data_IF_903584072529
#
_entry.id   IF_903584072529
#
_cell.length_a   1.000
_cell.length_b   1.000
_cell.length_c   1.000
_cell.angle_alpha   90.00
_cell.angle_beta   90.00
_cell.angle_gamma   90.00
#
_symmetry.space_group_name_H-M   'P 1'
#
loop_
_entity.id
_entity.type
_entity.pdbx_description
1 polymer ?
#
# COMPACT_ATOMS: atom_id res chain seq x y z
N UNK A 1 -2.63 18.58 20.07
CA UNK A 1 -1.99 17.72 18.91
C UNK A 1 -2.78 16.84 18.42
N UNK A 2 -2.68 16.47 17.41
CA UNK A 2 -3.77 15.22 16.98
C UNK A 2 -2.78 14.25 17.03
N UNK A 3 -2.81 12.66 17.76
CA UNK A 3 -1.80 12.08 17.84
C UNK A 3 -2.18 10.82 17.45
N UNK A 4 -2.97 10.93 15.64
CA UNK A 4 -3.57 10.02 15.06
C UNK A 4 -3.32 10.32 13.70
N UNK A 5 -3.11 9.39 13.11
CA UNK A 5 -2.51 9.25 11.69
C UNK A 5 -3.58 8.63 11.30
N UNK A 6 -4.37 9.67 10.28
CA UNK A 6 -5.18 8.62 9.45
C UNK A 6 -4.62 8.59 8.04
N UNK A 7 -4.79 6.77 7.19
CA UNK A 7 -4.33 6.36 6.44
C UNK A 7 -5.26 5.88 5.68
N UNK A 8 -5.33 6.06 4.04
CA UNK A 8 -6.26 5.83 3.58
C UNK A 8 -5.81 4.70 2.18
N UNK A 9 -5.80 3.84 2.12
CA UNK A 9 -6.00 2.96 0.63
C UNK A 9 -6.92 2.88 -0.22
N UNK A 10 -6.58 2.76 -1.54
CA UNK A 10 -7.14 2.41 -2.46
C UNK A 10 -6.59 2.32 -4.18
N UNK A 11 -7.15 1.15 -4.15
CA UNK A 11 -7.56 0.87 -5.78
C UNK A 11 -7.78 1.92 -7.15
N UNK A 12 -7.13 2.38 -7.56
CA UNK A 12 -7.32 3.35 -8.49
C UNK A 12 -7.18 2.90 -9.51
N UNK A 13 -7.35 1.83 -9.92
CA UNK A 13 -7.29 1.13 -11.36
C UNK A 13 -6.90 2.40 -12.54
N UNK A 14 -5.78 2.34 -12.92
CA UNK A 14 -5.30 3.08 -13.44
C UNK A 14 -5.47 4.45 -13.30
N UNK A 15 -4.62 5.22 -13.67
CA UNK A 15 -4.47 7.02 -13.46
C UNK A 15 -3.69 7.98 -14.84
N UNK A 16 -3.87 6.80 -15.86
CA UNK A 16 -3.40 7.67 -17.22
C UNK A 16 -4.34 8.73 -17.62
N UNK A 17 -5.50 8.63 -17.67
CA UNK A 17 -6.59 9.92 -17.83
C UNK A 17 -6.46 10.81 -17.13
N UNK A 18 -6.11 11.99 -17.58
CA UNK A 18 -5.90 13.30 -17.11
C UNK A 18 -7.29 13.53 -15.68
N UNK A 19 -8.53 13.33 -16.05
CA UNK A 19 -9.67 13.52 -15.84
C UNK A 19 -10.14 12.16 -14.17
N UNK A 20 -9.26 11.76 -14.76
CA UNK A 20 -9.55 10.55 -13.19
C UNK A 20 -8.18 11.31 -12.63
N UNK A 21 -7.21 11.41 -12.93
CA UNK A 21 -6.07 12.07 -12.07
C UNK A 21 -6.64 13.66 -11.02
N UNK A 22 -7.50 14.37 -12.01
CA UNK A 22 -8.58 15.49 -11.31
C UNK A 22 -8.99 15.13 -10.46
N UNK A 23 -9.82 14.15 -10.41
CA UNK A 23 -10.75 13.72 -9.43
C UNK A 23 -10.45 12.75 -8.36
N UNK A 24 -9.35 12.29 -8.81
CA UNK A 24 -8.46 11.21 -7.12
C UNK A 24 -7.64 13.10 -6.82
N UNK A 25 -7.04 13.60 -7.48
CA UNK A 25 -6.75 14.89 -6.31
C UNK A 25 -7.61 15.66 -5.65
N UNK A 26 -8.86 15.79 -6.37
CA UNK A 26 -9.95 16.49 -5.60
C UNK A 26 -10.18 15.43 -4.45
N UNK A 27 -10.60 14.27 -4.44
CA UNK A 27 -11.04 13.50 -3.53
C UNK A 27 -9.70 13.28 -2.46
N UNK A 28 -8.99 13.41 -2.55
CA UNK A 28 -7.59 13.40 -1.98
C UNK A 28 -7.80 14.73 -0.93
N UNK A 29 -7.78 15.61 -1.60
CA UNK A 29 -7.90 16.99 -0.84
C UNK A 29 -8.96 17.16 0.18
N UNK A 30 -10.25 16.49 -0.21
CA UNK A 30 -11.56 16.38 0.49
C UNK A 30 -11.52 15.72 1.63
N UNK A 31 -10.84 14.80 1.55
CA UNK A 31 -10.48 13.84 2.86
C UNK A 31 -9.75 14.13 3.76
N UNK A 32 -8.53 15.04 3.15
CA UNK A 32 -7.36 15.27 3.73
C UNK A 32 -6.46 14.42 4.77
N UNK A 33 -6.18 12.94 4.19
CA UNK A 33 -5.59 12.22 5.01
C UNK A 33 -4.11 12.53 5.35
N UNK A 34 -3.41 11.90 6.34
CA UNK A 34 -2.13 12.06 6.33
C UNK A 34 -1.28 11.23 5.31
N UNK A 35 -1.57 10.26 5.07
CA UNK A 35 -1.29 9.09 4.01
C UNK A 35 -1.59 8.70 3.16
N UNK A 36 -1.52 8.72 1.91
CA UNK A 36 -2.56 7.92 1.12
C UNK A 36 -1.57 6.72 0.07
N UNK A 37 -2.09 5.51 0.48
CA UNK A 37 -1.50 4.28 -0.33
C UNK A 37 -2.29 4.15 -1.79
N UNK A 38 -2.23 3.99 -2.82
CA UNK A 38 -2.37 3.72 -3.98
C UNK A 38 -2.21 2.32 -4.48
N UNK A 39 -2.90 1.22 -5.18
CA UNK A 39 -2.87 0.75 -5.85
C UNK A 39 -3.30 1.01 -7.36
N UNK A 40 -2.76 -0.19 -8.09
CA UNK A 40 -3.04 -0.21 -9.29
C UNK A 40 -3.18 1.49 -10.40
N UNK A 41 -1.83 2.13 -10.11
CA UNK A 41 -1.49 3.36 -10.48
C UNK A 41 -1.14 3.59 -11.99
N UNK A 42 -1.00 2.22 -12.77
CA UNK A 42 -0.65 2.32 -14.21
C UNK A 42 0.26 3.38 -14.65
N UNK A 43 1.01 4.28 -14.24
CA UNK A 43 1.71 5.11 -14.44
C UNK A 43 2.76 4.79 -15.01
N UNK A 44 3.45 4.83 -16.04
CA UNK A 44 4.99 4.98 -16.89
C UNK A 44 6.22 5.22 -16.27
N UNK A 45 7.26 5.26 -15.61
CA UNK A 45 7.92 6.11 -15.31
C UNK A 45 8.35 7.20 -15.91
N UNK A 46 7.82 7.35 -17.28
CA UNK A 46 7.89 8.71 -17.96
C UNK A 46 6.75 9.44 -17.55
N UNK A 47 5.98 8.95 -17.15
CA UNK A 47 4.35 9.76 -16.98
C UNK A 47 3.98 10.35 -15.37
N UNK A 48 5.81 9.37 -14.33
CA UNK A 48 5.12 9.79 -13.03
C UNK A 48 5.00 11.34 -12.39
N UNK A 49 5.71 11.90 -13.36
CA UNK A 49 5.56 13.62 -12.52
C UNK A 49 3.63 13.89 -12.89
N UNK A 50 3.45 13.27 -13.83
CA UNK A 50 1.94 13.19 -14.22
C UNK A 50 0.84 13.43 -12.46
N UNK A 51 1.37 12.42 -11.71
CA UNK A 51 0.30 12.42 -10.38
C UNK A 51 1.14 13.51 -9.61
N UNK A 52 0.39 14.68 -9.33
CA UNK A 52 0.78 15.80 -8.30
C UNK A 52 -0.74 16.12 -7.82
N UNK A 53 -0.78 16.43 -6.62
CA UNK A 53 -1.45 16.22 -5.62
C UNK A 53 -1.36 17.83 -4.75
N UNK A 54 -2.07 19.22 -4.27
CA UNK A 54 -1.36 20.09 -3.88
C UNK A 54 -1.88 19.39 -2.71
N UNK A 55 -0.64 20.11 -2.01
CA UNK A 55 -0.86 19.74 -0.39
C UNK A 55 -0.34 17.79 -0.31
N UNK A 56 0.47 16.87 -1.16
CA UNK A 56 1.18 16.17 -1.15
C UNK A 56 2.56 15.96 -1.77
N UNK A 57 3.18 16.71 -1.54
CA UNK A 57 4.50 16.75 -2.36
C UNK A 57 5.35 15.61 -2.22
N UNK A 58 5.44 14.95 -1.08
CA UNK A 58 5.94 13.58 -1.18
C UNK A 58 5.34 12.43 -2.04
N UNK A 59 5.59 11.86 -3.07
CA UNK A 59 4.82 10.44 -3.57
C UNK A 59 6.12 9.84 -3.51
N UNK A 60 5.80 8.44 -3.31
CA UNK A 60 6.57 7.45 -3.16
C UNK A 60 6.19 6.10 -4.35
N UNK A 61 6.81 5.70 -5.32
CA UNK A 61 6.64 4.48 -6.90
C UNK A 61 7.49 3.56 -6.51
N UNK A 62 6.50 2.98 -6.61
CA UNK A 62 7.21 1.37 -7.42
C UNK A 62 7.13 1.20 -8.21
N UNK A 63 7.59 1.02 -9.13
CA UNK A 63 7.22 1.00 -10.78
C UNK A 63 7.53 -0.21 -11.42
N UNK A 64 7.10 -1.44 -11.80
CA UNK A 64 7.58 -2.35 -12.55
C UNK A 64 7.63 -1.64 -14.27
N UNK A 65 8.30 -3.08 -14.91
CA UNK A 65 8.52 -2.46 -16.27
C UNK A 65 7.45 -2.81 -17.11
N UNK A 66 6.53 -3.51 -16.82
CA UNK A 66 5.39 -3.79 -17.54
C UNK A 66 3.92 -2.91 -16.99
N UNK A 67 2.82 -2.63 -17.75
CA UNK A 67 2.22 -2.03 -17.16
C UNK A 67 1.16 -1.96 -16.38
N UNK A 68 0.96 -3.52 -15.22
CA UNK A 68 0.39 -3.26 -14.29
C UNK A 68 1.18 -3.52 -13.02
N UNK A 69 -0.01 -3.20 -11.99
CA UNK A 69 0.17 -3.63 -10.90
C UNK A 69 1.18 -2.58 -9.82
N UNK A 70 0.76 -1.01 -10.42
CA UNK A 70 2.12 -0.56 -9.58
C UNK A 70 1.24 0.41 -8.33
N UNK A 71 2.34 0.76 -7.38
CA UNK A 71 1.85 1.47 -6.01
C UNK A 71 2.29 2.56 -6.05
N UNK A 72 1.91 3.23 -4.84
CA UNK A 72 2.23 4.56 -4.69
C UNK A 72 1.84 4.83 -3.21
N UNK A 73 2.79 5.84 -2.46
CA UNK A 73 2.37 6.21 -1.24
C UNK A 73 2.67 7.80 -1.20
N UNK A 74 1.75 9.04 -0.69
CA UNK A 74 1.77 10.01 -0.71
C UNK A 74 1.65 10.44 0.47
N UNK A 75 2.44 11.31 0.87
CA UNK A 75 2.27 12.03 2.71
C UNK A 75 1.95 13.37 2.44
N UNK A 76 0.99 13.75 3.29
CA UNK A 76 0.68 15.05 3.38
C UNK A 76 2.10 16.26 3.75
N UNK A 77 1.83 17.13 3.37
CA UNK A 77 2.47 18.27 3.45
C UNK A 77 2.52 18.57 5.35
N UNK A 78 1.49 18.22 5.55
CA UNK A 78 0.83 18.70 7.12
C UNK A 78 1.79 17.67 8.38
N UNK A 79 2.42 16.40 7.92
CA UNK A 79 3.16 15.74 8.68
C UNK A 79 4.52 15.65 8.30
N UNK A 80 5.89 15.89 9.75
CA UNK A 80 6.76 15.90 8.84
C UNK A 80 7.35 14.33 9.10
N UNK A 81 7.31 13.63 7.88
CA UNK A 81 8.16 12.80 7.67
C UNK A 81 9.66 12.32 7.38
N UNK A 82 10.29 11.80 8.52
CA UNK A 82 11.72 11.64 8.04
C UNK A 82 12.02 10.33 7.66
N UNK A 83 11.97 10.29 6.35
CA UNK A 83 12.29 9.32 5.59
C UNK A 83 13.84 8.03 5.93
N UNK A 84 13.47 6.99 6.56
CA UNK A 84 15.01 6.40 6.72
C UNK A 84 15.34 5.57 5.23
N UNK A 85 14.69 4.85 5.14
CA UNK A 85 14.85 3.43 3.72
C UNK A 85 13.65 3.57 3.05
N UNK A 86 13.78 3.21 2.02
CA UNK A 86 12.98 2.75 0.47
C UNK A 86 13.34 1.25 0.02
N UNK A 87 12.20 0.66 0.24
CA UNK A 87 12.45 -0.78 -0.53
C UNK A 87 10.99 -1.01 -2.02
N UNK A 88 11.38 -0.70 -2.57
CA UNK A 88 10.93 -0.87 -3.87
C UNK A 88 10.74 -2.38 -4.96
N UNK A 89 9.70 -2.92 -5.15
CA UNK A 89 9.41 -4.03 -5.62
C UNK A 89 10.09 -3.55 -7.11
N UNK A 90 10.89 -4.77 -7.80
CA UNK A 90 11.36 -4.25 -9.11
C UNK A 90 10.19 -4.73 -9.85
N UNK A 91 9.07 -5.00 -10.14
CA UNK A 91 7.90 -5.17 -10.70
C UNK A 91 6.55 -4.46 -10.12
N UNK A 92 7.08 -3.83 -9.24
CA UNK A 92 5.70 -2.53 -8.67
C UNK A 92 4.57 -3.06 -8.14
N UNK A 93 4.76 -4.11 -7.37
CA UNK A 93 3.38 -4.93 -6.74
C UNK A 93 3.62 -4.44 -5.02
N UNK A 94 4.55 -4.28 -4.76
CA UNK A 94 4.70 -3.52 -3.38
C UNK A 94 6.16 -2.22 -2.94
N UNK A 95 5.63 -1.31 -2.19
CA UNK A 95 7.23 -0.62 -1.48
C UNK A 95 6.75 -0.61 -0.18
N UNK A 96 7.89 -0.37 0.72
CA UNK A 96 8.13 -0.51 1.73
C UNK A 96 8.54 0.95 2.35
N UNK A 97 7.81 1.69 3.05
CA UNK A 97 8.54 3.12 3.28
C UNK A 97 8.71 3.14 4.79
N UNK A 98 9.75 3.39 5.21
CA UNK A 98 10.90 2.99 6.82
C UNK A 98 10.71 5.04 7.19
N UNK A 99 10.52 5.36 8.21
CA UNK A 99 10.55 6.40 8.63
C UNK A 99 10.52 7.00 9.94
N UNK A 100 9.93 7.96 10.14
CA UNK A 100 10.08 8.71 11.50
C UNK A 100 8.54 9.91 11.43
N UNK A 101 7.65 9.58 11.84
CA UNK A 101 6.43 10.87 12.27
C UNK A 101 6.82 10.95 13.96
N UNK A 102 6.81 12.37 14.03
CA UNK A 102 6.53 12.92 15.63
C UNK A 102 7.67 12.07 16.52
N UNK A 103 8.68 11.58 15.81
CA UNK A 103 9.21 11.19 16.45
C UNK A 103 9.64 10.06 16.91
N UNK A 104 8.49 9.13 16.71
CA UNK A 104 8.01 8.20 16.52
C UNK A 104 8.43 7.16 14.91
N UNK A 105 8.97 5.98 15.01
CA UNK A 105 9.25 5.29 14.14
C UNK A 105 8.06 4.74 13.60
N UNK A 106 7.80 4.56 12.30
CA UNK A 106 6.59 4.09 10.96
C UNK A 106 6.75 3.39 10.30
N UNK A 107 7.08 2.50 10.07
CA UNK A 107 7.06 1.57 8.52
C UNK A 107 5.89 0.72 8.07
N UNK A 108 5.61 1.93 6.87
CA UNK A 108 4.13 1.36 6.44
C UNK A 108 4.74 0.97 4.80
N UNK A 109 3.81 -0.48 4.22
CA UNK A 109 3.97 -0.94 3.33
C UNK A 109 2.76 -1.29 2.68
N UNK A 110 2.70 -0.57 1.60
CA UNK A 110 1.51 -0.93 0.50
C UNK A 110 1.65 -2.15 -0.66
N UNK A 111 1.13 -2.41 -0.59
CA UNK A 111 0.51 -3.87 -1.45
C UNK A 111 -0.80 -4.35 -2.50
N UNK A 112 -0.23 -4.13 -3.53
CA UNK A 112 -0.92 -4.95 -4.33
C UNK A 112 -0.51 -6.34 -4.94
N UNK A 113 -1.62 -7.11 -4.78
CA UNK A 113 -1.51 -8.47 -5.06
C UNK A 113 -1.96 -9.11 -6.70
N UNK A 114 -1.81 -10.11 -7.37
CA UNK A 114 -2.53 -10.15 -8.41
C UNK A 114 -3.64 -11.03 -7.96
N UNK A 115 -4.78 -11.33 -8.75
CA UNK A 115 -5.98 -11.90 -8.78
C UNK A 115 -5.67 -13.74 -8.45
N UNK A 116 -4.94 -13.63 -9.12
CA UNK A 116 -4.34 -15.61 -9.23
C UNK A 116 -3.03 -15.72 -8.06
N UNK A 117 -3.57 -16.40 -6.94
CA UNK A 117 -2.09 -17.23 -6.12
C UNK A 117 -1.64 -15.82 -5.04
N UNK A 118 -3.17 -15.01 -4.91
CA UNK A 118 -2.76 -13.72 -4.11
C UNK A 118 -1.79 -14.11 -2.60
N UNK A 119 -2.70 -15.30 -2.15
CA UNK A 119 -2.65 -15.86 -0.65
C UNK A 119 -1.05 -15.89 -0.58
N UNK A 120 -0.76 -16.95 -1.62
CA UNK A 120 1.15 -17.36 -1.88
C UNK A 120 2.10 -16.15 -2.18
N UNK A 121 1.57 -15.16 -2.64
CA UNK A 121 2.17 -13.88 -2.99
C UNK A 121 2.44 -13.29 -1.60
N UNK A 122 1.67 -13.28 -0.95
CA UNK A 122 1.10 -12.23 -0.17
C UNK A 122 2.49 -13.27 1.08
N UNK A 123 2.08 -14.17 1.53
CA UNK A 123 3.23 -15.02 2.34
C UNK A 123 4.39 -15.28 1.85
N UNK A 124 5.14 -15.33 0.41
CA UNK A 124 6.39 -14.88 0.16
C UNK A 124 6.98 -14.02 0.16
N UNK A 125 6.18 -12.34 0.34
CA UNK A 125 6.43 -11.35 0.79
C UNK A 125 6.86 -10.38 2.20
N UNK A 126 5.92 -11.35 2.82
CA UNK A 126 5.92 -11.37 4.48
C UNK A 126 7.11 -12.08 5.12
N UNK A 127 7.49 -13.13 4.70
CA UNK A 127 8.73 -13.84 4.55
C UNK A 127 9.83 -13.50 4.47
N UNK A 128 10.19 -12.48 3.15
CA UNK A 128 10.93 -12.18 2.56
C UNK A 128 11.41 -10.86 3.50
N UNK A 129 10.51 -10.67 3.79
CA UNK A 129 10.66 -8.95 4.45
C UNK A 129 10.68 -8.77 5.96
N UNK A 130 10.15 -10.09 7.04
CA UNK A 130 9.88 -10.37 8.26
C UNK A 130 10.74 -9.59 9.14
N UNK A 131 12.16 -9.28 8.59
CA UNK A 131 13.14 -8.65 9.22
C UNK A 131 12.89 -7.08 9.13
N UNK A 132 12.17 -6.54 8.36
CA UNK A 132 11.51 -5.14 8.16
C UNK A 132 10.11 -4.98 9.09
N UNK A 133 9.71 -5.93 9.50
CA UNK A 133 7.81 -5.77 9.82
C UNK A 133 8.51 -6.23 11.53
N UNK A 134 7.95 -4.87 11.83
CA UNK A 134 7.74 -4.85 13.37
C UNK A 134 6.25 -4.21 14.21
N UNK A 135 6.79 -3.95 15.58
CA UNK A 135 5.82 -3.22 15.78
C UNK A 135 4.79 -1.90 15.30
N UNK A 136 6.12 -1.43 15.21
CA UNK A 136 5.32 0.12 13.94
C UNK A 136 5.01 -0.30 12.90
N UNK A 137 4.95 -1.18 11.92
CA UNK A 137 4.43 -1.82 10.55
C UNK A 137 3.11 -1.47 10.58
N UNK A 138 2.89 -1.28 9.26
CA UNK A 138 1.48 -1.00 8.87
C UNK A 138 1.06 -1.74 7.48
N UNK A 139 0.64 -2.33 7.43
CA UNK A 139 0.28 -3.13 5.54
C UNK A 139 -0.73 -2.72 5.38
N UNK A 140 -0.79 -2.44 3.82
CA UNK A 140 -1.85 -1.96 3.52
C UNK A 140 -2.04 -2.53 1.91
N UNK A 141 -3.13 -2.52 1.56
CA UNK A 141 -3.40 -2.11 0.24
C UNK A 141 -4.61 -3.64 -0.04
N UNK A 142 -4.51 -4.08 -1.67
CA UNK A 142 -5.65 -4.87 -2.08
C UNK A 142 -4.50 -6.26 -1.93
N UNK A 143 -5.07 -7.13 -1.44
CA UNK A 143 -4.65 -8.13 -0.84
C UNK A 143 -5.59 -9.34 -1.71
N UNK A 144 -6.31 -8.85 -2.41
CA UNK A 144 -6.93 -9.43 -3.45
C UNK A 144 -7.47 -11.37 -2.92
N UNK A 145 -7.45 -11.02 -1.33
CA UNK A 145 -7.36 -12.31 -0.47
C UNK A 145 -8.31 -11.89 0.67
N UNK A 146 -9.36 -12.71 0.75
CA UNK A 146 -10.25 -12.80 2.49
C UNK A 146 -9.25 -13.39 3.17
N UNK A 147 -9.18 -12.48 4.40
CA UNK A 147 -8.50 -13.31 5.36
C UNK A 147 -9.53 -13.89 6.57
N UNK A 148 -10.84 -13.18 6.51
CA UNK A 148 -11.29 -13.92 7.46
C UNK A 148 -12.96 -14.49 6.48
N UNK A 149 -13.62 -15.14 7.18
CA UNK A 149 -15.19 -15.01 6.72
C UNK A 149 -16.29 -13.55 6.84
N UNK A 150 -15.51 -12.75 7.04
CA UNK A 150 -16.42 -11.47 6.72
C UNK A 150 -16.11 -10.94 5.79
N UNK A 151 -15.02 -10.92 5.48
CA UNK A 151 -14.27 -10.26 4.44
C UNK A 151 -14.63 -10.98 2.99
N UNK A 152 -15.00 -12.78 2.91
CA UNK A 152 -15.26 -13.09 1.33
C UNK A 152 -17.24 -12.97 1.61
N UNK A 153 -17.17 -13.26 -0.28
CA UNK A 153 -17.93 -13.52 -0.77
C UNK A 153 -18.81 -14.46 -0.21
N UNK A 154 -19.80 -14.98 -0.65
CA UNK A 154 -20.49 -16.81 -0.66
C UNK A 154 -19.85 -17.18 -1.18
N UNK A 155 -19.26 -16.89 -2.56
CA UNK A 155 -19.00 -17.71 -3.86
C UNK A 155 -17.34 -17.94 -3.28
N UNK A 156 -16.71 -17.48 -2.38
CA UNK A 156 -14.93 -17.62 -2.31
C UNK A 156 -15.42 -18.45 -0.79
N UNK A 157 -14.40 -19.67 -1.46
CA UNK A 157 -13.88 -20.70 -0.30
C UNK A 157 -12.39 -20.50 0.06
N UNK A 158 -12.42 -20.83 1.35
CA UNK A 158 -11.17 -20.57 1.95
C UNK A 158 -10.34 -21.83 1.80
N UNK A 159 -9.09 -21.68 0.72
CA UNK A 159 -7.74 -23.16 0.33
C UNK A 159 -7.11 -22.95 1.34
N UNK A 160 -6.18 -23.89 1.09
CA UNK A 160 -4.94 -24.05 1.96
C UNK A 160 -3.82 -23.43 1.95
N UNK A 161 -3.83 -22.21 0.86
CA UNK A 161 -3.19 -21.07 0.35
C UNK A 161 -3.44 -20.16 2.02
N UNK A 162 -4.87 -19.71 1.68
CA UNK A 162 -5.37 -18.96 2.87
C UNK A 162 -4.72 -19.45 4.61
N UNK A 163 -5.19 -20.40 4.50
CA UNK A 163 -4.71 -21.25 6.11
C UNK A 163 -2.79 -20.83 6.06
N UNK A 164 -2.62 -21.06 4.96
CA UNK A 164 -1.16 -21.28 5.55
C UNK A 164 -0.85 -19.73 5.53
N UNK A 165 -1.27 -18.69 4.94
CA UNK A 165 -0.74 -17.27 5.12
C UNK A 165 -2.02 -16.74 6.04
N UNK A 166 -2.74 -17.25 6.54
CA UNK A 166 -3.42 -16.89 8.21
C UNK A 166 -2.04 -17.47 8.97
N UNK A 167 -1.93 -18.69 9.43
CA UNK A 167 -0.62 -19.27 9.99
C UNK A 167 0.34 -18.23 10.04
N UNK A 168 0.68 -17.89 8.71
CA UNK A 168 2.03 -16.77 8.80
C UNK A 168 1.89 -15.22 9.60
N UNK A 169 1.00 -14.74 9.30
CA UNK A 169 0.30 -13.62 10.29
C UNK A 169 0.35 -13.80 11.90
N UNK A 170 -0.07 -14.67 12.22
CA UNK A 170 -0.46 -14.99 13.37
C UNK A 170 1.21 -15.27 14.25
N UNK A 171 2.34 -16.40 12.74
CA UNK A 171 3.46 -15.91 13.02
C UNK A 171 4.07 -15.15 13.43
N UNK A 172 4.10 -14.12 13.02
CA UNK A 172 5.00 -12.86 12.76
C UNK A 172 3.95 -11.89 13.81
N UNK A 173 2.81 -12.49 14.28
CA UNK A 173 2.19 -11.21 15.10
C UNK A 173 1.30 -10.22 14.44
N UNK A 174 0.97 -10.32 13.66
CA UNK A 174 -0.15 -9.56 12.31
C UNK A 174 -1.44 -9.67 12.78
N UNK A 175 -1.81 -8.22 13.11
CA UNK A 175 -3.61 -8.29 13.33
C UNK A 175 -4.30 -7.72 12.30
N UNK A 176 -5.06 -7.92 11.89
CA UNK A 176 -6.17 -7.11 10.97
C UNK A 176 -7.01 -6.30 12.18
N UNK A 177 -7.13 -5.29 11.41
CA UNK A 177 -7.76 -4.07 12.19
C UNK A 177 -9.02 -3.59 11.24
#
# INVERSE_FOLDING_TARGET
MNKYLSIITLNVNGLNAPVKRHRIAEWIRKHDPNIWCLQETHLRTKDLHTLKVKGWKQIFHANGQERKGRVAILISDKIDLKRRAIKRDPEGHFIILKGRIHQEDINIVNIYTPNIGAPKYIKKILEDFKNDIDSNTIIVGDLNTPLSKMDRSSKQNINKDIVALNKALDEMDLTDI
#
